data_IF_588023131914
#
_entry.id   IF_588023131914
#
_cell.length_a   1.000
_cell.length_b   1.000
_cell.length_c   1.000
_cell.angle_alpha   90.00
_cell.angle_beta   90.00
_cell.angle_gamma   90.00
#
_symmetry.space_group_name_H-M   'P 1'
#
loop_
_entity.id
_entity.type
_entity.pdbx_description
1 polymer ?
#
# COMPACT_ATOMS: atom_id res chain seq x y z
N UNK A 1 -25.02 14.47 41.72
CA UNK A 1 -23.85 15.19 41.27
C UNK A 1 -24.09 14.85 39.58
N UNK A 2 -24.35 15.32 38.47
CA UNK A 2 -24.40 15.02 37.44
C UNK A 2 -22.92 15.77 36.69
N UNK A 3 -22.01 14.78 36.50
CA UNK A 3 -21.13 15.02 35.62
C UNK A 3 -21.26 15.73 34.20
N UNK A 4 -20.83 16.92 34.27
CA UNK A 4 -20.76 17.76 33.01
C UNK A 4 -19.98 17.39 32.05
N UNK A 5 -20.37 16.26 31.17
CA UNK A 5 -19.23 16.58 30.32
C UNK A 5 -18.84 17.80 29.33
N UNK A 6 -18.08 18.16 29.58
CA UNK A 6 -16.62 19.15 28.81
C UNK A 6 -17.17 18.84 27.63
N UNK A 7 -17.15 20.06 26.55
CA UNK A 7 -17.36 20.19 24.85
C UNK A 7 -15.93 20.07 24.49
N UNK A 8 -14.92 19.92 24.97
CA UNK A 8 -13.49 19.39 24.82
C UNK A 8 -13.14 18.35 25.10
N UNK A 9 -14.34 17.02 25.06
CA UNK A 9 -14.68 15.47 24.97
C UNK A 9 -14.93 15.23 23.43
N UNK A 10 -16.04 15.88 22.62
CA UNK A 10 -16.40 16.36 21.91
C UNK A 10 -15.67 16.26 20.68
N UNK A 11 -14.82 17.50 20.58
CA UNK A 11 -13.53 17.97 19.95
C UNK A 11 -12.27 16.66 19.60
N UNK A 12 -11.96 16.08 20.61
CA UNK A 12 -11.08 15.18 20.00
C UNK A 12 -11.41 14.10 19.38
N UNK A 13 -12.39 13.87 18.40
CA UNK A 13 -12.62 13.18 17.47
C UNK A 13 -12.77 13.46 15.78
N UNK A 14 -11.92 13.34 15.29
CA UNK A 14 -11.34 14.17 14.12
C UNK A 14 -10.30 13.48 13.40
N UNK A 15 -9.52 13.11 13.82
CA UNK A 15 -8.15 12.03 12.97
C UNK A 15 -8.81 10.76 13.19
N UNK A 16 -8.88 10.28 12.11
CA UNK A 16 -8.92 8.53 11.99
C UNK A 16 -7.44 7.74 12.80
N UNK A 17 -7.98 6.80 13.65
CA UNK A 17 -6.87 6.24 14.43
C UNK A 17 -5.92 5.31 13.04
N UNK A 18 -4.56 5.11 14.08
CA UNK A 18 -3.75 4.39 12.87
C UNK A 18 -3.87 3.19 12.34
N UNK A 19 -5.03 1.90 13.29
CA UNK A 19 -5.45 1.11 12.47
C UNK A 19 -6.50 1.38 11.29
N UNK A 20 -7.33 2.58 11.49
CA UNK A 20 -8.59 2.71 10.78
C UNK A 20 -7.79 2.99 9.32
N UNK A 21 -6.65 4.03 9.58
CA UNK A 21 -5.62 4.78 8.55
C UNK A 21 -4.68 3.65 7.75
N UNK A 22 -4.70 2.12 8.89
CA UNK A 22 -4.15 1.39 7.87
C UNK A 22 -4.63 0.48 7.18
N UNK A 23 -6.55 -0.06 8.10
CA UNK A 23 -7.37 -0.56 7.26
C UNK A 23 -7.60 0.10 5.62
N UNK A 24 -8.54 1.22 5.82
CA UNK A 24 -8.23 1.95 4.36
C UNK A 24 -7.17 1.59 3.68
N UNK A 25 -6.10 2.42 3.46
CA UNK A 25 -4.67 2.04 2.94
C UNK A 25 -4.62 0.18 2.64
N UNK A 26 -5.18 -0.65 3.38
CA UNK A 26 -4.78 -1.48 2.86
C UNK A 26 -6.15 -1.84 1.52
N UNK A 27 -7.20 -1.83 2.10
CA UNK A 27 -8.43 -1.74 1.17
C UNK A 27 -8.41 -1.14 -0.02
N UNK A 28 -8.25 0.31 0.32
CA UNK A 28 -7.26 0.57 -0.87
C UNK A 28 -6.24 0.16 -1.83
N UNK A 29 -5.12 -0.32 -1.46
CA UNK A 29 -4.56 -0.91 -1.98
C UNK A 29 -4.66 -2.23 -3.04
N UNK A 30 -5.63 -2.97 -1.95
CA UNK A 30 -6.11 -4.67 -2.43
C UNK A 30 -7.07 -4.11 -4.11
N UNK A 31 -7.85 -2.80 -3.59
CA UNK A 31 -8.65 -2.70 -4.59
C UNK A 31 -7.83 -1.90 -5.97
N UNK A 32 -6.70 -1.40 -5.94
CA UNK A 32 -6.27 -0.37 -6.74
C UNK A 32 -5.47 -1.69 -7.47
N UNK A 33 -5.12 -2.50 -6.45
CA UNK A 33 -3.99 -4.06 -7.58
C UNK A 33 -4.98 -4.54 -7.85
N UNK A 34 -6.36 -5.01 -7.86
CA UNK A 34 -7.58 -5.64 -7.98
C UNK A 34 -7.74 -5.15 -9.26
N UNK A 35 -7.77 -3.98 -9.44
CA UNK A 35 -7.95 -3.12 -10.81
C UNK A 35 -7.10 -3.59 -11.63
N UNK A 36 -5.84 -3.28 -11.32
CA UNK A 36 -4.60 -3.74 -12.47
C UNK A 36 -4.52 -4.89 -12.67
N UNK A 37 -5.16 -5.83 -12.13
CA UNK A 37 -4.89 -7.56 -12.05
C UNK A 37 -6.27 -7.34 -13.34
N UNK A 38 -7.19 -6.99 -13.01
CA UNK A 38 -8.49 -7.24 -14.02
C UNK A 38 -8.22 -6.86 -15.23
N UNK A 39 -7.61 -5.24 -15.33
CA UNK A 39 -7.34 -5.07 -16.82
C UNK A 39 -6.18 -5.42 -17.51
N UNK A 40 -5.18 -5.88 -16.73
CA UNK A 40 -4.20 -6.37 -17.38
C UNK A 40 -4.85 -7.50 -18.02
N UNK A 41 -5.34 -8.21 -17.27
CA UNK A 41 -6.43 -10.09 -17.77
C UNK A 41 -7.17 -9.73 -18.74
N UNK A 42 -7.67 -8.78 -19.01
CA UNK A 42 -8.56 -8.75 -20.27
C UNK A 42 -7.51 -7.84 -21.13
N UNK A 43 -6.52 -7.25 -21.08
CA UNK A 43 -6.60 -6.16 -22.48
C UNK A 43 -5.04 -6.81 -22.68
N UNK A 44 -4.31 -8.18 -21.88
CA UNK A 44 -2.72 -8.68 -22.28
C UNK A 44 -2.62 -10.09 -21.89
N UNK A 45 -3.61 -10.69 -21.41
CA UNK A 45 -3.70 -12.08 -21.76
C UNK A 45 -2.61 -12.75 -20.39
N UNK A 46 -2.11 -12.11 -19.51
CA UNK A 46 -1.37 -12.54 -18.15
C UNK A 46 -2.12 -12.92 -17.46
N UNK A 47 -3.14 -14.01 -18.25
CA UNK A 47 -3.79 -14.86 -17.08
C UNK A 47 -2.88 -15.46 -16.32
N UNK A 48 -1.76 -16.81 -16.76
CA UNK A 48 -1.08 -18.19 -16.29
C UNK A 48 -0.02 -17.43 -16.29
N UNK A 49 0.82 -16.11 -15.77
CA UNK A 49 1.99 -15.76 -14.99
C UNK A 49 1.90 -15.97 -13.58
N UNK A 50 2.77 -16.46 -13.24
CA UNK A 50 2.58 -17.22 -11.47
C UNK A 50 2.70 -16.50 -10.66
N UNK A 51 3.47 -14.76 -11.25
CA UNK A 51 3.43 -13.78 -10.51
C UNK A 51 2.05 -13.03 -10.61
N UNK A 52 1.44 -13.23 -11.22
CA UNK A 52 0.70 -11.81 -11.68
C UNK A 52 -0.89 -13.07 -10.92
N UNK A 53 -0.95 -14.09 -10.51
CA UNK A 53 -1.77 -14.87 -10.19
C UNK A 53 -2.60 -14.09 -8.75
N UNK A 54 -3.90 -14.28 -8.04
CA UNK A 54 -4.56 -13.61 -7.46
C UNK A 54 -3.63 -13.71 -6.05
N UNK A 55 -3.82 -15.02 -5.75
CA UNK A 55 -2.67 -15.47 -4.20
C UNK A 55 -1.67 -14.52 -4.07
N UNK A 56 -0.24 -14.32 -4.90
CA UNK A 56 0.48 -13.70 -4.57
C UNK A 56 0.24 -12.11 -4.84
N UNK A 57 -0.53 -11.51 -5.44
CA UNK A 57 -1.18 -10.15 -5.07
C UNK A 57 -1.41 -9.76 -3.80
N UNK A 58 -2.64 -10.37 -3.48
CA UNK A 58 -3.23 -10.65 -2.01
C UNK A 58 -2.46 -10.71 -1.30
N UNK A 59 -1.52 -11.60 -1.15
CA UNK A 59 -0.67 -12.18 0.05
C UNK A 59 0.38 -10.99 0.22
N UNK A 60 0.97 -10.92 -0.79
CA UNK A 60 2.22 -9.34 -1.26
C UNK A 60 1.75 -8.36 -0.40
N UNK A 61 0.62 -7.90 -1.28
CA UNK A 61 -0.01 -6.66 -0.94
C UNK A 61 -0.52 -6.57 0.92
N UNK A 62 -0.87 -7.75 1.77
CA UNK A 62 -1.19 -7.64 2.96
C UNK A 62 -0.04 -7.60 3.82
N UNK A 63 1.33 -7.93 3.50
CA UNK A 63 2.36 -8.05 4.04
C UNK A 63 2.97 -6.99 4.09
N UNK A 64 2.95 -6.34 2.86
CA UNK A 64 3.44 -4.75 2.34
C UNK A 64 2.61 -3.85 2.89
N UNK A 65 1.38 -4.09 3.41
CA UNK A 65 0.75 -2.89 4.40
C UNK A 65 0.86 -3.12 6.18
N UNK A 66 1.41 -4.14 5.91
CA UNK A 66 1.85 -4.76 7.85
C UNK A 66 2.80 -4.22 7.88
N UNK A 67 3.79 -4.30 7.24
CA UNK A 67 5.01 -4.16 7.48
C UNK A 67 5.34 -2.37 7.47
N UNK A 68 4.67 -1.87 5.84
CA UNK A 68 4.68 -0.33 6.14
C UNK A 68 3.08 0.20 7.51
N UNK A 69 2.45 -0.11 7.75
CA UNK A 69 2.04 0.55 9.02
C UNK A 69 3.18 0.05 10.33
N UNK A 70 3.80 -1.04 10.24
CA UNK A 70 4.77 -1.00 11.41
C UNK A 70 6.36 0.28 11.53
N UNK A 71 6.87 0.67 10.26
CA UNK A 71 7.49 1.50 9.44
C UNK A 71 7.13 2.91 9.92
N UNK A 72 5.59 3.03 9.54
CA UNK A 72 4.91 4.37 10.13
C UNK A 72 4.48 4.29 11.55
N UNK A 73 4.59 3.41 12.58
CA UNK A 73 4.38 3.25 13.44
C UNK A 73 5.44 4.16 14.27
N UNK A 74 7.02 3.31 13.99
CA UNK A 74 8.15 3.85 14.29
C UNK A 74 8.31 5.22 14.20
N UNK A 75 8.53 5.54 13.05
CA UNK A 75 8.68 6.79 12.26
C UNK A 75 8.01 8.26 13.01
N UNK A 76 6.51 7.47 13.16
CA UNK A 76 5.41 8.67 13.93
C UNK A 76 5.99 8.79 15.57
N UNK A 77 6.68 7.44 15.77
CA UNK A 77 7.18 8.01 17.46
C UNK A 77 8.46 8.52 17.48
N UNK A 78 9.54 8.68 15.99
CA UNK A 78 10.82 9.27 16.44
C UNK A 78 11.01 10.54 15.37
N UNK A 79 10.21 11.22 14.65
CA UNK A 79 9.99 12.33 13.86
C UNK A 79 8.85 13.06 14.36
N UNK A 80 9.24 14.50 14.29
CA UNK A 80 8.79 15.66 14.31
C UNK A 80 7.69 16.12 12.86
N UNK A 81 8.21 15.29 11.90
CA UNK A 81 7.43 15.27 10.31
C UNK A 81 7.47 14.11 10.30
N UNK A 82 6.34 13.08 10.46
CA UNK A 82 6.49 11.79 10.18
C UNK A 82 5.86 11.29 8.84
N UNK A 83 4.77 11.81 8.89
CA UNK A 83 4.30 11.62 6.92
C UNK A 83 5.40 12.05 5.95
N UNK A 84 5.92 13.18 6.05
CA UNK A 84 7.26 13.53 5.15
C UNK A 84 8.07 12.70 5.24
N UNK A 85 8.99 12.11 6.35
CA UNK A 85 9.63 11.17 6.58
C UNK A 85 9.34 9.79 6.37
N UNK A 86 8.01 9.34 6.48
CA UNK A 86 7.55 8.06 6.19
C UNK A 86 7.31 7.43 4.48
N UNK A 87 7.25 9.00 3.43
CA UNK A 87 7.21 9.50 2.31
C UNK A 87 8.10 8.76 1.60
N UNK A 88 9.39 9.52 2.44
CA UNK A 88 10.66 8.99 1.69
C UNK A 88 11.39 7.45 1.68
N UNK A 89 10.65 7.19 3.01
CA UNK A 89 11.02 5.86 3.00
C UNK A 89 10.30 4.48 2.54
N UNK A 90 8.90 5.41 2.03
CA UNK A 90 7.98 4.11 1.26
C UNK A 90 8.33 4.83 -0.20
N UNK A 91 9.10 5.77 -0.95
CA UNK A 91 9.68 5.69 -2.00
C UNK A 91 10.93 5.10 -2.08
N UNK A 92 11.90 5.15 -1.29
CA UNK A 92 13.11 4.17 -1.27
C UNK A 92 12.87 2.46 -1.00
N UNK A 93 11.33 1.98 -0.70
CA UNK A 93 11.11 0.86 -0.18
C UNK A 93 10.39 0.89 -1.80
N UNK A 94 9.67 1.42 -2.35
CA UNK A 94 9.15 0.87 -3.56
C UNK A 94 10.85 0.52 -4.85
N UNK A 95 11.33 2.16 -4.78
CA UNK A 95 12.60 1.40 -5.55
C UNK A 95 13.11 0.50 -5.46
N UNK A 96 13.65 0.20 -4.31
CA UNK A 96 14.09 -1.78 -3.83
C UNK A 96 13.51 -2.54 -4.12
N UNK A 97 12.06 -2.44 -3.59
CA UNK A 97 10.96 -3.70 -4.53
C UNK A 97 10.73 -3.78 -6.02
N UNK A 98 11.42 -2.68 -6.50
CA UNK A 98 11.74 -3.08 -7.84
C UNK A 98 12.45 -3.84 -8.77
N UNK A 99 13.66 -3.92 -7.95
CA UNK A 99 15.11 -5.18 -7.79
C UNK A 99 14.61 -6.52 -8.14
N UNK A 100 13.75 -7.03 -7.39
CA UNK A 100 13.35 -8.32 -7.86
C UNK A 100 12.27 -8.76 -9.27
N UNK A 101 11.70 -7.15 -9.36
CA UNK A 101 10.64 -7.44 -10.85
C UNK A 101 11.60 -7.56 -11.85
N UNK A 102 12.92 -6.78 -12.14
CA UNK A 102 13.76 -6.35 -13.22
C UNK A 102 14.62 -7.81 -12.90
N UNK A 103 15.14 -8.07 -11.68
CA UNK A 103 16.48 -8.67 -11.81
C UNK A 103 15.50 -10.92 -11.28
N UNK A 104 14.91 -10.73 -10.71
CA UNK A 104 14.30 -12.35 -10.32
C UNK A 104 12.99 -12.42 -11.84
N UNK A 105 11.90 -11.67 -11.51
CA UNK A 105 10.80 -11.75 -12.30
C UNK A 105 11.33 -12.25 -13.57
N UNK A 106 12.01 -11.26 -13.60
CA UNK A 106 12.56 -11.20 -15.30
C UNK A 106 13.34 -12.60 -16.02
N UNK A 107 13.43 -13.78 -14.96
CA UNK A 107 14.22 -15.04 -15.42
C UNK A 107 13.49 -15.85 -15.24
N UNK A 108 11.70 -15.61 -15.29
CA UNK A 108 10.86 -16.69 -15.08
C UNK A 108 10.22 -16.93 -16.52
N UNK A 109 9.59 -18.13 -16.97
CA UNK A 109 9.54 -18.18 -18.28
C UNK A 109 8.05 -17.66 -18.09
N UNK A 110 7.77 -17.95 -19.57
CA UNK A 110 6.53 -16.35 -20.35
C UNK A 110 6.39 -15.13 -19.53
N UNK A 111 7.84 -14.51 -18.47
CA UNK A 111 7.37 -13.20 -18.70
C UNK A 111 7.87 -12.48 -19.75
N UNK A 112 6.89 -11.39 -20.46
CA UNK A 112 7.15 -10.45 -21.52
C UNK A 112 7.77 -9.16 -20.80
N UNK A 113 7.98 -8.47 -21.46
CA UNK A 113 8.52 -6.87 -20.93
C UNK A 113 7.34 -6.06 -20.68
N UNK A 114 5.82 -6.28 -21.33
CA UNK A 114 4.87 -6.11 -21.02
C UNK A 114 4.16 -6.50 -19.49
N UNK A 115 5.06 -7.71 -18.88
CA UNK A 115 4.06 -8.81 -18.06
C UNK A 115 5.34 -8.22 -16.31
N UNK A 116 6.60 -7.58 -17.27
CA UNK A 116 7.16 -6.78 -16.12
C UNK A 116 6.81 -5.47 -16.05
N UNK A 117 5.74 -4.72 -16.76
CA UNK A 117 5.19 -3.15 -16.78
C UNK A 117 4.10 -3.66 -15.58
N UNK A 118 3.36 -4.57 -15.95
CA UNK A 118 2.40 -4.77 -14.73
C UNK A 118 2.30 -5.43 -13.93
N UNK A 119 3.62 -5.96 -13.21
CA UNK A 119 4.49 -6.40 -12.08
C UNK A 119 4.56 -4.87 -11.43
N UNK A 120 5.14 -4.34 -11.93
CA UNK A 120 6.06 -2.80 -11.39
C UNK A 120 4.85 -2.17 -11.13
N UNK A 121 3.47 -1.95 -11.98
CA UNK A 121 2.39 -1.19 -11.65
C UNK A 121 1.44 -1.69 -10.52
N UNK A 122 1.81 -3.33 -10.50
CA UNK A 122 1.22 -3.53 -9.10
C UNK A 122 1.71 -3.20 -8.02
N UNK A 123 3.24 -3.33 -7.53
CA UNK A 123 4.09 -2.93 -6.81
C UNK A 123 3.74 -1.13 -5.93
N UNK A 124 3.54 -0.01 -7.62
CA UNK A 124 3.07 0.88 -7.52
C UNK A 124 1.84 1.59 -6.87
N UNK A 125 0.63 0.97 -7.21
CA UNK A 125 -0.47 0.92 -6.96
C UNK A 125 -0.87 0.30 -5.71
N UNK A 126 -0.07 -1.04 -5.17
CA UNK A 126 -0.20 -1.52 -3.49
C UNK A 126 0.62 0.11 -2.92
N UNK A 127 2.09 0.66 -3.24
CA UNK A 127 2.79 1.54 -2.58
C UNK A 127 1.32 2.68 -2.12
N UNK A 128 0.63 3.18 -3.12
CA UNK A 128 0.24 4.44 -3.43
C UNK A 128 -1.44 4.03 -2.35
N UNK A 129 -1.73 3.21 -2.60
CA UNK A 129 -3.14 2.68 -1.83
C UNK A 129 -2.72 3.08 -0.27
N UNK A 130 -1.53 2.16 0.29
CA UNK A 130 -1.02 2.12 1.00
C UNK A 130 -0.55 3.47 2.06
N UNK A 131 0.08 4.16 1.26
CA UNK A 131 0.80 5.26 1.60
C UNK A 131 -0.75 6.80 2.02
N UNK A 132 -1.36 6.33 0.95
CA UNK A 132 -2.60 7.68 1.04
C UNK A 132 -3.34 7.19 2.06
N UNK A 133 -3.64 5.60 2.21
CA UNK A 133 -4.28 5.55 3.76
C UNK A 133 -3.51 6.04 5.05
N UNK A 134 -2.24 5.61 5.10
CA UNK A 134 -1.45 5.81 6.52
C UNK A 134 -1.01 7.13 6.50
N UNK A 135 -1.05 8.26 5.63
CA UNK A 135 -0.67 9.64 5.42
C UNK A 135 -2.08 10.26 5.96
N UNK A 136 -3.01 9.77 5.52
CA UNK A 136 -4.18 10.58 5.81
C UNK A 136 -4.82 11.28 4.65
N UNK A 137 -4.48 11.62 3.54
CA UNK A 137 -4.73 11.94 2.36
C UNK A 137 -5.88 11.73 1.90
N UNK A 138 -6.25 10.51 1.98
CA UNK A 138 -7.69 9.96 1.72
C UNK A 138 -8.66 10.44 2.53
N UNK A 139 -8.50 11.43 3.44
CA UNK A 139 -9.53 11.64 4.44
C UNK A 139 -9.37 13.19 4.68
N UNK A 140 -8.39 14.19 3.78
CA UNK A 140 -8.38 15.31 3.85
C UNK A 140 -9.95 16.32 2.70
#
# INVERSE_FOLDING_TARGET
MQSVATPVDSERRTLPSLPERAAIGLVSALVLTGLVRVTAGSLVDVGNVEPLGWVPILVSTVVAALGATGVYAVVSHLSTQPNRHFVVVAAAVLLLSMAPVFTVAATLPDVTTTTLGVLALLHVTAAVGIVAGLTGVVHR
#
